data_IF_704625030195
#
_entry.id   IF_704625030195
#
_cell.length_a   1.000
_cell.length_b   1.000
_cell.length_c   1.000
_cell.angle_alpha   90.00
_cell.angle_beta   90.00
_cell.angle_gamma   90.00
#
_symmetry.space_group_name_H-M   'P 1'
#
loop_
_entity.id
_entity.type
_entity.pdbx_description
1 polymer ?
#
# COMPACT_ATOMS: atom_id res chain seq x y z
N UNK A 1 -4.39 3.27 -11.45
CA UNK A 1 -4.57 4.13 -10.66
C UNK A 1 -5.68 5.06 -10.28
N UNK A 2 -6.55 5.50 -11.41
CA UNK A 2 -7.37 6.49 -10.76
C UNK A 2 -8.61 5.41 -10.13
N UNK A 3 -9.01 4.37 -10.55
CA UNK A 3 -9.96 3.81 -9.40
C UNK A 3 -9.52 3.56 -8.04
N UNK A 4 -8.38 3.32 -8.15
CA UNK A 4 -7.96 3.34 -6.45
C UNK A 4 -8.44 4.64 -5.58
N UNK A 5 -7.58 5.83 -5.94
CA UNK A 5 -7.46 6.70 -5.93
C UNK A 5 -8.90 7.50 -5.50
N UNK A 6 -9.63 7.23 -6.67
CA UNK A 6 -11.29 7.32 -6.26
C UNK A 6 -12.10 6.30 -5.38
N UNK A 7 -11.80 5.37 -5.16
CA UNK A 7 -11.67 4.68 -4.06
C UNK A 7 -11.67 5.47 -3.01
N UNK A 8 -10.53 5.93 -2.49
CA UNK A 8 -9.41 6.30 -1.39
C UNK A 8 -10.61 7.10 -0.93
N UNK A 9 -11.09 8.33 -1.72
CA UNK A 9 -12.04 9.21 -2.16
C UNK A 9 -13.18 9.04 -1.26
N UNK A 10 -13.81 7.80 -0.98
CA UNK A 10 -15.15 7.43 -0.38
C UNK A 10 -14.90 6.87 0.48
N UNK A 11 -13.44 6.28 1.20
CA UNK A 11 -13.68 6.21 2.99
C UNK A 11 -14.16 7.22 3.48
N UNK A 12 -14.53 6.84 4.98
CA UNK A 12 -14.75 7.66 6.06
C UNK A 12 -13.94 8.41 5.65
N UNK A 13 -14.24 10.00 6.83
CA UNK A 13 -12.87 10.66 6.68
C UNK A 13 -12.92 10.85 8.71
N UNK A 14 -11.83 11.52 8.85
CA UNK A 14 -11.52 11.90 10.40
C UNK A 14 -10.69 12.93 9.94
N UNK A 15 -10.94 14.51 10.84
CA UNK A 15 -10.21 15.08 10.80
C UNK A 15 -9.82 16.30 9.48
N UNK A 16 -10.68 15.96 8.45
CA UNK A 16 -10.05 16.28 6.89
C UNK A 16 -9.33 15.45 6.56
N UNK A 17 -9.05 13.93 6.75
CA UNK A 17 -8.51 13.01 5.75
C UNK A 17 -9.31 11.82 5.80
N UNK A 18 -9.09 10.97 4.72
CA UNK A 18 -10.19 9.78 4.76
C UNK A 18 -9.17 8.64 4.97
N UNK A 19 -9.99 7.33 5.72
CA UNK A 19 -8.86 6.86 6.24
C UNK A 19 -9.35 5.38 6.03
N UNK A 20 -8.04 4.09 6.63
CA UNK A 20 -8.57 3.00 6.58
C UNK A 20 -7.65 2.42 7.77
N UNK A 21 -8.24 0.76 7.69
CA UNK A 21 -6.89 0.04 7.83
C UNK A 21 -6.82 -1.60 7.25
N UNK A 22 -5.64 -1.95 7.07
CA UNK A 22 -5.47 -2.99 6.86
C UNK A 22 -4.32 -4.25 6.63
N UNK A 23 -4.69 -5.21 6.94
CA UNK A 23 -4.09 -6.29 7.42
C UNK A 23 -2.27 -6.45 6.60
N UNK A 24 -1.30 -6.51 7.21
CA UNK A 24 0.20 -6.71 6.61
C UNK A 24 -0.14 -7.98 5.90
N UNK A 25 0.38 -7.98 4.78
CA UNK A 25 0.58 -9.08 3.61
C UNK A 25 1.44 -8.96 2.53
N UNK A 26 1.69 -10.86 2.51
CA UNK A 26 2.96 -10.83 1.50
C UNK A 26 2.47 -12.08 0.90
N UNK A 27 3.37 -12.21 -0.68
CA UNK A 27 2.86 -13.35 -1.34
C UNK A 27 3.49 -14.51 -0.91
N UNK A 28 4.82 -14.59 -0.05
CA UNK A 28 5.49 -16.06 0.35
C UNK A 28 4.96 -16.05 1.86
N UNK A 29 4.49 -15.35 2.39
CA UNK A 29 4.10 -15.59 4.00
C UNK A 29 2.65 -15.54 4.17
N UNK A 30 1.47 -15.01 3.17
CA UNK A 30 0.40 -14.81 3.39
C UNK A 30 0.03 -13.21 4.28
N UNK A 31 -1.17 -13.76 5.36
CA UNK A 31 -1.18 -12.44 6.26
C UNK A 31 -0.21 -12.91 7.43
N UNK A 32 -0.05 -11.75 7.75
CA UNK A 32 1.27 -11.40 9.16
C UNK A 32 0.56 -11.27 10.44
N UNK A 33 -0.84 -11.24 10.24
CA UNK A 33 -1.07 -11.04 11.84
C UNK A 33 -0.53 -9.36 12.29
N UNK A 34 -1.03 -8.65 11.28
CA UNK A 34 -0.53 -7.26 12.02
C UNK A 34 -1.55 -6.37 11.40
N UNK A 35 -2.31 -5.69 11.73
CA UNK A 35 -2.52 -4.17 10.89
C UNK A 35 -2.04 -3.11 10.81
N UNK A 36 -2.00 -2.27 9.77
CA UNK A 36 -1.83 -0.85 10.15
C UNK A 36 -3.12 0.20 9.97
N UNK A 37 -3.20 1.75 10.09
CA UNK A 37 -3.84 2.58 9.41
C UNK A 37 -3.19 3.43 8.25
N UNK A 38 -4.09 3.81 7.54
CA UNK A 38 -3.68 4.84 6.71
C UNK A 38 -4.57 5.56 6.42
N UNK A 39 -3.93 7.11 5.91
CA UNK A 39 -4.64 8.29 5.75
C UNK A 39 -4.39 8.81 4.59
N UNK A 40 -5.70 9.58 4.05
CA UNK A 40 -5.41 9.82 2.35
C UNK A 40 -5.89 11.61 2.61
N UNK A 41 -5.22 12.45 2.40
CA UNK A 41 -5.87 13.78 2.18
C UNK A 41 -6.27 14.43 0.80
N UNK A 42 -6.48 13.59 0.05
CA UNK A 42 -6.13 13.69 -1.48
C UNK A 42 -4.46 13.80 -2.07
N UNK A 43 -4.48 13.92 -3.32
CA UNK A 43 -3.09 14.27 -4.07
C UNK A 43 -2.08 13.00 -4.41
N UNK A 44 -1.20 13.25 -4.11
CA UNK A 44 0.08 11.68 -4.24
C UNK A 44 0.63 11.20 -3.30
N UNK A 45 -0.16 11.64 -2.01
CA UNK A 45 0.67 10.75 -0.63
C UNK A 45 -0.53 9.86 0.13
N UNK A 46 -0.18 8.77 0.69
CA UNK A 46 -0.63 8.31 1.37
C UNK A 46 0.33 7.99 2.74
N UNK A 47 -0.68 8.22 4.02
CA UNK A 47 0.19 8.54 5.55
C UNK A 47 0.50 7.17 5.89
N UNK A 48 0.93 6.28 6.29
CA UNK A 48 0.98 4.78 7.16
C UNK A 48 1.54 4.99 8.55
N UNK A 49 0.83 4.22 9.12
CA UNK A 49 1.16 3.80 10.76
C UNK A 49 0.64 3.02 11.55
N UNK A 50 1.17 2.22 12.12
CA UNK A 50 0.22 1.16 13.23
C UNK A 50 -0.37 2.27 14.49
N UNK A 51 -0.55 1.31 15.14
CA UNK A 51 -1.41 1.97 16.52
C UNK A 51 -0.38 2.13 17.39
N UNK A 52 0.64 1.11 17.18
CA UNK A 52 1.92 1.18 17.96
C UNK A 52 3.38 2.08 17.77
N UNK A 53 2.88 2.45 16.19
CA UNK A 53 4.25 3.30 16.43
C UNK A 53 4.08 4.97 15.81
N UNK A 54 4.93 5.95 16.82
CA UNK A 54 4.97 6.91 16.95
C UNK A 54 5.35 7.54 15.09
N UNK A 55 6.54 6.78 14.41
CA UNK A 55 6.91 7.21 13.39
C UNK A 55 5.64 6.80 12.38
N UNK A 56 4.52 7.39 11.30
CA UNK A 56 3.98 7.86 10.47
C UNK A 56 5.33 7.51 9.15
N UNK A 57 4.58 6.68 8.49
CA UNK A 57 5.88 6.77 6.63
C UNK A 57 4.69 7.20 5.63
N UNK A 58 4.98 7.82 5.04
CA UNK A 58 4.83 8.76 3.70
C UNK A 58 4.87 7.68 2.37
N UNK A 59 4.00 7.52 1.96
CA UNK A 59 4.18 6.54 0.82
C UNK A 59 3.48 7.38 -0.24
N UNK A 60 4.58 7.40 -1.36
CA UNK A 60 4.30 8.44 -3.01
C UNK A 60 3.88 7.32 -4.15
N UNK A 61 2.69 8.31 -4.58
CA UNK A 61 2.05 8.21 -5.58
C UNK A 61 3.66 7.09 -6.55
N UNK A 62 4.58 7.55 -6.42
CA UNK A 62 5.51 7.21 -7.32
C UNK A 62 5.97 5.69 -7.02
N UNK A 63 6.18 5.67 -5.67
CA UNK A 63 6.49 4.03 -5.53
C UNK A 63 5.80 3.27 -5.02
N UNK A 64 3.59 3.53 -5.78
CA UNK A 64 2.85 2.78 -5.72
C UNK A 64 3.30 2.07 -6.95
N UNK A 65 3.58 3.62 -7.90
CA UNK A 65 3.34 3.20 -9.79
C UNK A 65 4.82 1.76 -9.62
N UNK A 66 5.47 2.02 -8.83
CA UNK A 66 7.19 1.21 -9.25
C UNK A 66 6.43 0.11 -8.95
N UNK A 67 5.88 -0.21 -7.27
CA UNK A 67 5.41 -1.48 -7.00
C UNK A 67 4.06 -2.27 -8.20
N UNK A 68 3.45 -1.48 -8.60
CA UNK A 68 1.89 -1.66 -9.44
C UNK A 68 2.71 -2.24 -10.77
N UNK A 69 3.93 -1.68 -11.31
CA UNK A 69 4.41 -2.54 -12.52
C UNK A 69 4.82 -3.66 -12.93
N UNK A 70 5.34 -4.19 -11.46
CA UNK A 70 5.89 -5.84 -11.26
C UNK A 70 4.54 -6.23 -10.21
N UNK A 71 3.54 -5.84 -10.38
CA UNK A 71 2.22 -6.66 -9.45
C UNK A 71 2.24 -7.99 -9.87
N UNK A 72 2.44 -7.96 -11.23
CA UNK A 72 2.03 -9.69 -11.49
C UNK A 72 2.83 -10.77 -11.63
N UNK A 73 3.90 -9.70 -11.58
CA UNK A 73 5.29 -11.13 -11.06
C UNK A 73 5.50 -11.26 -9.84
N UNK A 74 5.12 -10.26 -9.05
CA UNK A 74 5.54 -10.64 -7.84
C UNK A 74 3.96 -11.50 -7.21
N UNK A 75 2.90 -11.38 -7.66
CA UNK A 75 1.33 -12.02 -7.32
C UNK A 75 1.64 -13.64 -8.19
N UNK A 76 2.40 -13.77 -9.10
CA UNK A 76 2.80 -14.99 -9.49
C UNK A 76 4.13 -15.84 -8.72
N UNK A 77 4.94 -14.67 -8.02
CA UNK A 77 5.98 -15.24 -7.48
C UNK A 77 7.52 -15.27 -7.92
N UNK A 78 6.98 -14.73 -9.09
CA UNK A 78 8.43 -14.13 -10.12
C UNK A 78 9.26 -13.12 -9.57
N UNK A 79 8.39 -11.97 -9.03
CA UNK A 79 9.81 -11.34 -8.49
C UNK A 79 9.65 -11.13 -6.54
N UNK A 80 10.79 -11.23 -6.30
CA UNK A 80 10.72 -11.59 -4.82
C UNK A 80 10.49 -10.09 -4.42
N UNK A 81 10.18 -9.46 -3.55
CA UNK A 81 9.81 -8.45 -2.67
C UNK A 81 11.18 -8.02 -2.31
N UNK A 82 12.44 -8.30 -2.59
CA UNK A 82 13.83 -7.99 -1.92
C UNK A 82 14.13 -7.09 -3.61
N UNK A 83 13.68 -7.92 -4.37
CA UNK A 83 13.71 -6.86 -6.12
C UNK A 83 13.09 -5.59 -5.68
N UNK A 84 11.79 -5.31 -5.08
CA UNK A 84 10.92 -4.39 -5.00
C UNK A 84 11.67 -3.27 -4.22
N UNK A 85 12.50 -3.76 -3.36
CA UNK A 85 13.06 -2.93 -2.48
C UNK A 85 14.18 -2.16 -2.92
N UNK A 86 15.73 -3.56 -3.38
CA UNK A 86 16.91 -3.04 -3.79
C UNK A 86 16.84 -2.20 -5.29
N UNK A 87 16.20 -3.07 -6.13
CA UNK A 87 16.41 -2.64 -7.13
C UNK A 87 15.42 -1.59 -7.68
N UNK A 88 14.14 -1.38 -7.77
CA UNK A 88 13.49 -0.45 -7.65
C UNK A 88 13.50 0.68 -6.83
N UNK A 89 13.89 0.33 -5.61
CA UNK A 89 14.18 1.59 -4.64
C UNK A 89 13.12 1.65 -3.60
N UNK A 90 12.31 1.05 -3.68
CA UNK A 90 10.89 1.37 -2.89
C UNK A 90 10.80 0.94 -1.38
N UNK A 91 11.24 2.02 -0.77
CA UNK A 91 11.82 1.52 0.82
C UNK A 91 10.14 1.54 1.41
N UNK A 92 8.65 1.59 1.12
CA UNK A 92 7.64 1.47 1.98
C UNK A 92 7.11 0.39 1.21
N UNK A 93 8.10 -0.98 0.48
CA UNK A 93 7.15 -1.81 -0.10
C UNK A 93 6.43 -2.70 1.33
N UNK A 94 6.92 -2.72 2.28
CA UNK A 94 6.15 -3.07 3.19
C UNK A 94 4.30 -2.75 4.14
N UNK A 95 4.45 -1.09 3.43
CA UNK A 95 3.17 -0.85 3.14
C UNK A 95 2.41 -0.71 1.96
N UNK A 96 3.12 -0.98 1.16
CA UNK A 96 2.07 -0.57 -0.31
C UNK A 96 1.79 -2.32 -0.74
N UNK A 97 2.50 -3.32 -0.67
CA UNK A 97 1.82 -4.39 -0.93
C UNK A 97 0.64 -5.06 -0.70
N UNK A 98 0.51 -4.75 0.91
CA UNK A 98 -0.59 -4.95 1.42
C UNK A 98 -2.10 -4.43 1.21
N UNK A 99 -1.92 -2.98 0.63
CA UNK A 99 -2.44 -2.10 0.19
C UNK A 99 -3.38 -2.56 -0.95
N UNK A 100 -1.87 -2.82 -2.21
CA UNK A 100 -2.43 -3.15 -3.32
C UNK A 100 -3.23 -4.39 -3.49
N UNK A 101 -2.67 -5.44 -2.33
CA UNK A 101 -3.51 -6.96 -2.28
C UNK A 101 -4.70 -6.97 -1.81
N UNK A 102 -4.74 -5.83 -1.14
CA UNK A 102 -6.59 -5.34 -0.48
C UNK A 102 -7.48 -4.76 -1.52
N UNK A 103 -7.12 -3.94 -2.28
CA UNK A 103 -7.36 -3.28 -3.47
C UNK A 103 -7.49 -3.88 -4.62
N UNK A 104 -6.80 -5.11 -4.60
CA UNK A 104 -6.26 -5.86 -5.41
C UNK A 104 -7.81 -6.12 -6.84
N UNK A 105 -9.14 -6.07 -6.34
CA UNK A 105 -9.98 -5.85 -7.41
C UNK A 105 -10.57 -4.84 -8.15
N UNK A 106 -9.90 -3.55 -7.41
CA UNK A 106 -10.19 -2.28 -8.67
C UNK A 106 -8.99 -2.29 -9.58
N UNK A 107 -8.39 -3.28 -9.82
CA UNK A 107 -7.17 -3.18 -10.99
C UNK A 107 -7.44 -4.18 -12.23
N UNK A 108 -8.62 -4.58 -12.10
CA UNK A 108 -9.36 -5.87 -13.09
C UNK A 108 -10.22 -4.60 -14.17
#
# INVERSE_FOLDING_TARGET
MSRFKAKLNKLPTHEGAHYGSVRKWSQYRGDLGEEFVFFFTGGDVIKCGTTSTANVRSVSSAEFQKVYSVWSGYRSGEIPRTHIMHELGVQNASWIIPLLKHYEYLMN
#
